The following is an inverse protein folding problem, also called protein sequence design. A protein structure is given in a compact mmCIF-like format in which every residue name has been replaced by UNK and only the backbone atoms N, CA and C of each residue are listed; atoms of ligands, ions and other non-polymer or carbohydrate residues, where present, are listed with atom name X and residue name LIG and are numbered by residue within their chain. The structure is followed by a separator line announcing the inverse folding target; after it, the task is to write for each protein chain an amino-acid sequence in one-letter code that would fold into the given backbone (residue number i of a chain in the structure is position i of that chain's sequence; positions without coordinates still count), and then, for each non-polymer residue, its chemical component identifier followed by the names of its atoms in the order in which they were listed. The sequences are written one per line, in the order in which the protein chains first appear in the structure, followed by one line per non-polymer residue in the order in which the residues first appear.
data_IF_492599534094
#
_entry.id   IF_492599534094
#
_cell.length_a   1.000
_cell.length_b   1.000
_cell.length_c   1.000
_cell.angle_alpha   90.00
_cell.angle_beta   90.00
_cell.angle_gamma   90.00
#
_symmetry.space_group_name_H-M   'P 1'
#
loop_
_entity.id
_entity.type
_entity.pdbx_description
1 polymer ?
#
# COMPACT_ATOMS: atom_id res chain seq x y z
N UNK A 1 0.30 0.22 32.19
CA UNK A 1 -0.92 -0.12 31.41
C UNK A 1 -1.65 -0.65 32.74
N UNK A 2 -3.01 -0.99 32.79
CA UNK A 2 -3.58 -1.88 34.11
C UNK A 2 -4.19 -3.01 33.05
N UNK A 3 -4.29 -3.94 33.67
CA UNK A 3 -4.88 -4.98 34.07
C UNK A 3 -6.53 -5.00 32.71
N UNK A 4 -6.89 -4.08 33.68
CA UNK A 4 -8.74 -3.67 33.09
C UNK A 4 -8.60 -2.70 31.40
N UNK A 5 -7.25 -2.48 31.26
CA UNK A 5 -7.09 -1.88 30.22
C UNK A 5 -6.72 -2.83 29.07
N UNK A 6 -6.00 -3.89 29.14
CA UNK A 6 -5.65 -5.07 28.92
C UNK A 6 -6.70 -5.95 28.07
N UNK A 7 -8.01 -5.78 28.94
CA UNK A 7 -8.91 -7.48 28.56
C UNK A 7 -9.95 -6.10 27.76
N UNK A 8 -9.86 -4.77 27.78
CA UNK A 8 -10.40 -4.06 27.52
C UNK A 8 -9.99 -4.18 25.94
N UNK A 9 -9.03 -3.54 25.30
CA UNK A 9 -8.28 -3.69 24.44
C UNK A 9 -8.37 -5.51 23.71
N UNK A 10 -8.61 -6.15 24.09
CA UNK A 10 -8.61 -7.53 23.79
C UNK A 10 -10.32 -7.82 23.14
N UNK A 11 -10.85 -7.23 24.17
CA UNK A 11 -13.00 -7.02 23.93
C UNK A 11 -12.92 -6.33 22.32
N UNK A 12 -12.37 -5.57 22.29
CA UNK A 12 -12.67 -4.69 21.09
C UNK A 12 -12.14 -4.86 20.29
N UNK A 13 -10.44 -5.03 19.83
CA UNK A 13 -9.73 -5.80 18.77
C UNK A 13 -10.28 -6.52 17.30
N UNK A 14 -11.02 -7.58 17.80
CA UNK A 14 -11.41 -8.11 17.04
C UNK A 14 -12.56 -7.55 16.61
N UNK A 15 -13.53 -6.89 17.19
CA UNK A 15 -14.65 -6.01 16.59
C UNK A 15 -14.11 -4.60 15.36
N UNK A 16 -12.83 -4.48 16.06
CA UNK A 16 -11.75 -3.66 15.32
C UNK A 16 -11.49 -4.00 13.76
N UNK A 17 -10.82 -4.98 14.06
CA UNK A 17 -10.12 -6.04 12.68
C UNK A 17 -11.11 -6.24 11.77
N UNK A 18 -12.52 -6.64 12.40
CA UNK A 18 -13.86 -6.77 11.34
C UNK A 18 -14.40 -5.83 10.94
N UNK A 19 -14.48 -4.64 11.54
CA UNK A 19 -15.22 -3.62 11.31
C UNK A 19 -14.22 -2.81 9.36
N UNK A 20 -12.98 -2.68 9.96
CA UNK A 20 -11.59 -2.86 9.20
C UNK A 20 -11.76 -3.23 7.46
N UNK A 21 -11.74 -5.04 8.06
CA UNK A 21 -11.52 -5.49 6.27
C UNK A 21 -12.82 -4.96 5.74
N UNK A 22 -14.36 -5.42 6.51
CA UNK A 22 -15.07 -5.09 5.68
C UNK A 22 -15.20 -3.89 4.79
N UNK A 23 -14.51 -2.67 5.45
CA UNK A 23 -13.77 -1.24 4.92
C UNK A 23 -13.61 -1.70 3.58
N UNK A 24 -12.57 -2.62 4.12
CA UNK A 24 -11.42 -2.84 2.93
C UNK A 24 -11.75 -3.79 1.65
N UNK A 25 -12.75 -4.64 2.42
CA UNK A 25 -13.49 -5.32 0.58
C UNK A 25 -14.24 -5.13 -0.23
N UNK A 26 -14.95 -3.59 0.66
CA UNK A 26 -16.30 -2.73 -0.14
C UNK A 26 -15.22 -1.67 -1.40
N UNK A 27 -13.79 -1.53 -1.13
CA UNK A 27 -12.89 -0.75 -1.25
C UNK A 27 -12.02 -1.63 -2.64
N UNK A 28 -11.68 -2.86 -2.04
CA UNK A 28 -11.01 -4.11 -3.63
C UNK A 28 -12.51 -4.30 -4.26
N UNK A 29 -14.18 -4.56 -4.08
CA UNK A 29 -14.60 -4.44 -4.64
C UNK A 29 -15.15 -3.61 -6.24
N UNK A 30 -15.02 -2.47 -5.36
CA UNK A 30 -15.42 -1.32 -6.39
C UNK A 30 -14.01 -1.11 -7.28
N UNK A 31 -12.97 -1.48 -7.06
CA UNK A 31 -11.47 -1.38 -7.60
C UNK A 31 -11.26 -2.40 -8.62
N UNK A 32 -11.60 -3.97 -8.32
CA UNK A 32 -12.05 -4.89 -8.80
C UNK A 32 -13.30 -4.33 -10.38
N UNK A 33 -14.12 -4.01 -9.79
CA UNK A 33 -15.51 -3.52 -10.95
C UNK A 33 -15.27 -2.86 -11.97
N UNK A 34 -14.25 -1.33 -11.18
CA UNK A 34 -13.10 -0.65 -12.30
C UNK A 34 -12.29 -1.03 -13.04
N UNK A 35 -11.35 -2.42 -12.37
CA UNK A 35 -10.26 -2.87 -13.34
C UNK A 35 -10.96 -3.23 -14.32
N UNK A 36 -11.71 -4.18 -13.76
CA UNK A 36 -12.92 -5.12 -15.15
C UNK A 36 -13.68 -4.21 -16.47
N UNK A 37 -13.94 -2.84 -16.00
CA UNK A 37 -14.48 -1.86 -16.91
C UNK A 37 -14.23 -1.30 -17.48
N UNK A 38 -12.63 -0.91 -17.07
CA UNK A 38 -12.07 -0.32 -17.97
C UNK A 38 -10.82 -1.36 -18.68
N UNK A 39 -11.04 -2.65 -18.50
CA UNK A 39 -10.08 -3.84 -19.14
C UNK A 39 -8.43 -3.67 -18.58
N UNK A 40 -8.43 -3.01 -17.70
CA UNK A 40 -7.12 -2.26 -16.73
C UNK A 40 -5.77 -3.58 -17.31
N UNK A 41 -5.23 -3.51 -17.92
CA UNK A 41 -3.92 -4.55 -17.94
C UNK A 41 -2.97 -4.41 -16.92
N UNK A 42 -3.09 -6.16 -16.46
CA UNK A 42 -2.27 -6.53 -15.15
C UNK A 42 -0.56 -6.14 -15.62
N UNK A 43 0.09 -4.78 -15.93
CA UNK A 43 1.41 -4.79 -16.52
C UNK A 43 1.23 -2.86 -15.37
N UNK A 44 2.62 -3.58 -15.11
CA UNK A 44 3.19 -2.11 -14.02
C UNK A 44 3.08 -0.78 -14.59
N UNK A 45 2.80 -0.49 -15.63
CA UNK A 45 2.67 0.64 -15.65
C UNK A 45 1.05 1.38 -15.91
N UNK A 46 0.24 0.07 -16.65
CA UNK A 46 -1.48 0.13 -16.43
C UNK A 46 -1.38 0.27 -15.35
N UNK A 47 -1.74 -0.59 -13.96
CA UNK A 47 -1.75 -0.91 -12.59
C UNK A 47 -1.56 0.70 -12.07
N UNK A 48 -0.51 0.79 -12.43
CA UNK A 48 0.30 2.12 -11.82
C UNK A 48 -0.72 3.75 -12.23
N UNK A 49 -0.75 3.55 -13.51
CA UNK A 49 -1.86 4.17 -13.75
C UNK A 49 -3.12 4.17 -13.15
N UNK A 50 -3.62 3.11 -13.08
CA UNK A 50 -5.02 3.13 -12.73
C UNK A 50 -5.04 3.37 -11.22
N UNK A 51 -4.40 3.22 -10.24
CA UNK A 51 -3.91 3.27 -9.17
C UNK A 51 -4.08 5.24 -8.80
N UNK A 52 -3.32 6.41 -10.01
CA UNK A 52 -3.49 7.39 -9.77
C UNK A 52 -4.73 7.52 -10.41
N UNK A 53 -5.36 7.49 -11.21
CA UNK A 53 -6.17 7.77 -11.93
C UNK A 53 -8.04 7.84 -11.12
N UNK A 54 -7.58 6.37 -10.21
CA UNK A 54 -9.05 6.26 -9.65
C UNK A 54 -8.40 6.16 -7.86
N UNK A 55 -7.51 7.32 -7.40
CA UNK A 55 -7.16 7.19 -6.61
C UNK A 55 -8.40 7.67 -5.64
N UNK A 56 -9.44 8.31 -5.81
CA UNK A 56 -10.84 8.24 -5.34
C UNK A 56 -11.62 7.68 -4.60
N UNK A 57 -11.17 6.69 -4.93
CA UNK A 57 -11.40 5.51 -4.66
C UNK A 57 -10.99 4.71 -2.83
N UNK A 58 -9.78 5.20 -2.72
CA UNK A 58 -8.51 4.71 -1.76
C UNK A 58 -8.07 5.95 -0.40
N UNK A 59 -9.46 7.29 -0.35
CA UNK A 59 -9.34 7.94 0.76
C UNK A 59 -9.27 7.50 1.64
N UNK A 60 -9.99 6.32 2.13
CA UNK A 60 -9.67 5.89 3.62
C UNK A 60 -9.18 4.79 4.04
N UNK A 61 -7.71 4.80 2.85
CA UNK A 61 -6.84 3.56 2.94
C UNK A 61 -5.34 4.11 3.39
N UNK A 62 -4.53 3.96 3.95
CA UNK A 62 -2.96 3.95 4.56
C UNK A 62 -2.48 3.29 3.07
N UNK A 63 -2.60 2.52 2.16
CA UNK A 63 -2.04 1.99 1.25
C UNK A 63 -2.91 0.80 0.24
N UNK A 64 -2.74 0.80 -0.63
CA UNK A 64 -3.09 -0.05 -1.77
C UNK A 64 -1.80 -0.28 -2.64
N UNK A 65 -2.13 -1.69 -2.67
CA UNK A 65 -1.21 -2.34 -3.44
C UNK A 65 -1.81 -3.63 -4.77
N UNK A 66 -1.25 -3.72 -5.84
CA UNK A 66 -1.82 -4.43 -6.71
C UNK A 66 -0.74 -5.69 -7.30
N UNK A 67 -1.06 -6.54 -7.25
CA UNK A 67 0.22 -7.65 -7.38
C UNK A 67 -0.21 -8.82 -8.78
N UNK A 68 0.47 -9.56 -9.41
CA UNK A 68 -0.02 -10.15 -10.62
C UNK A 68 -0.10 -11.88 -10.20
N UNK A 69 -0.27 -12.60 -10.82
CA UNK A 69 -0.42 -14.36 -10.04
C UNK A 69 1.05 -14.74 -9.50
N UNK A 70 1.76 -13.88 -9.69
CA UNK A 70 3.31 -15.12 -9.46
C UNK A 70 3.73 -13.76 -7.89
N UNK A 71 2.69 -13.02 -7.67
CA UNK A 71 2.92 -12.11 -6.27
C UNK A 71 4.18 -11.22 -7.04
N UNK A 72 4.10 -10.83 -7.99
CA UNK A 72 5.10 -9.60 -8.07
C UNK A 72 4.21 -8.24 -7.88
N UNK A 73 5.13 -7.19 -7.24
CA UNK A 73 4.39 -6.22 -7.15
C UNK A 73 3.99 -5.00 -8.52
N UNK A 74 2.83 -4.93 -8.64
CA UNK A 74 2.56 -4.29 -9.90
C UNK A 74 2.39 -2.62 -9.80
N UNK A 75 1.83 -2.14 -8.40
CA UNK A 75 1.74 -0.84 -8.36
C UNK A 75 1.51 -0.58 -6.79
N UNK A 76 2.15 0.19 -6.23
CA UNK A 76 1.34 0.74 -4.88
C UNK A 76 1.60 2.16 -4.46
N UNK A 77 0.18 2.43 -3.84
CA UNK A 77 -0.07 4.27 -3.13
C UNK A 77 1.23 4.61 -2.94
N UNK A 78 1.73 4.31 -1.89
CA UNK A 78 2.86 4.68 -1.06
C UNK A 78 4.02 4.98 -2.04
N UNK A 79 4.40 4.50 -3.21
CA UNK A 79 5.52 5.32 -4.04
C UNK A 79 4.63 5.80 -5.25
N UNK A 80 3.17 6.25 -4.97
CA UNK A 80 2.42 7.36 -5.93
C UNK A 80 2.91 8.52 -6.07
N UNK A 81 2.67 9.13 -4.81
CA UNK A 81 3.50 10.41 -4.16
C UNK A 81 4.63 10.60 -5.06
N UNK A 82 5.70 9.69 -4.84
CA UNK A 82 7.29 9.85 -5.21
C UNK A 82 7.13 9.71 -6.85
N UNK A 83 6.09 9.18 -7.51
CA UNK A 83 6.16 9.13 -9.06
C UNK A 83 5.28 10.31 -9.80
N UNK A 84 5.00 11.21 -8.92
CA UNK A 84 4.76 12.77 -9.63
C UNK A 84 5.54 13.91 -9.69
N UNK A 85 6.90 13.37 -9.42
CA UNK A 85 8.19 14.11 -9.49
C UNK A 85 8.52 14.24 -11.43
N UNK A 86 7.75 13.72 -12.32
CA UNK A 86 8.06 13.24 -13.34
C UNK A 86 7.17 14.37 -14.49
N UNK A 87 6.26 15.38 -13.52
CA UNK A 87 5.62 16.38 -14.25
C UNK A 87 6.40 17.83 -14.04
N UNK A 88 7.36 17.49 -13.88
CA UNK A 88 8.54 18.91 -13.76
C UNK A 88 8.48 19.42 -15.07
N UNK A 89 7.48 20.63 -15.17
CA UNK A 89 7.45 21.61 -16.41
C UNK A 89 8.96 21.81 -16.53
N UNK A 90 9.80 22.22 -17.42
CA UNK A 90 11.09 22.19 -17.57
C UNK A 90 10.58 23.68 -17.62
N UNK A 91 10.43 24.79 -16.52
CA UNK A 91 10.32 26.22 -16.41
C UNK A 91 12.61 26.50 -16.52
N UNK A 92 13.20 26.52 -17.74
CA UNK A 92 14.59 27.00 -18.03
C UNK A 92 14.70 28.43 -16.84
N UNK A 93 14.74 28.29 -15.97
CA UNK A 93 15.26 29.52 -15.29
C UNK A 93 17.04 29.33 -15.27
N UNK A 94 17.19 30.30 -15.62
CA UNK A 94 18.85 30.83 -15.76
C UNK A 94 19.14 31.56 -14.15
N UNK A 95 19.94 31.19 -13.23
CA UNK A 95 20.21 31.83 -12.03
C UNK A 95 21.55 33.01 -12.49
N UNK A 96 21.91 33.41 -12.05
CA UNK A 96 22.90 34.15 -11.84
C UNK A 96 23.29 34.36 -10.21
N UNK A 97 24.90 34.14 -10.38
CA UNK A 97 25.61 34.33 -9.27
C UNK A 97 25.31 35.62 -7.95
N UNK A 98 24.91 34.86 -6.81
CA UNK A 98 25.31 36.34 -5.34
C UNK A 98 26.67 35.66 -4.86
N UNK A 99 27.31 36.45 -5.10
CA UNK A 99 29.09 36.32 -4.33
C UNK A 99 29.28 36.05 -2.78
N UNK A 100 29.68 34.99 -2.67
CA UNK A 100 30.72 34.61 -1.33
C UNK A 100 29.78 34.13 0.01
N UNK A 101 30.00 32.95 0.38
CA UNK A 101 31.10 32.53 1.23
C UNK A 101 30.69 30.91 1.92
N UNK A 102 32.03 30.33 1.95
CA UNK A 102 32.41 28.80 2.38
C UNK A 102 31.89 28.77 3.73
N UNK A 103 30.31 28.22 3.73
CA UNK A 103 30.04 27.49 4.75
C UNK A 103 30.24 25.84 5.17
N UNK A 104 31.53 25.33 5.48
CA UNK A 104 31.58 24.05 6.20
C UNK A 104 30.36 23.16 6.85
N UNK A 105 29.62 22.47 5.42
CA UNK A 105 28.58 21.81 6.35
C UNK A 105 28.86 20.73 6.50
N UNK A 106 29.05 20.34 7.92
CA UNK A 106 29.55 19.24 9.18
C UNK A 106 27.92 17.59 8.82
N UNK A 107 28.23 16.95 7.92
CA UNK A 107 28.00 15.91 8.01
C UNK A 107 27.87 14.89 9.30
N UNK A 108 26.97 15.39 9.81
CA UNK A 108 26.40 14.27 10.88
C UNK A 108 26.26 13.10 10.37
N UNK A 109 27.20 12.13 10.64
CA UNK A 109 26.71 10.72 10.64
C UNK A 109 25.26 10.11 11.26
N UNK A 110 24.35 10.35 10.15
CA UNK A 110 23.05 9.16 10.30
C UNK A 110 23.38 9.01 11.27
N UNK A 111 22.55 8.46 12.10
CA UNK A 111 22.13 7.35 13.51
C UNK A 111 22.00 6.16 12.59
N UNK A 112 22.81 4.86 13.22
CA UNK A 112 22.62 3.64 12.09
C UNK A 112 21.24 2.98 12.53
N UNK A 113 20.18 3.07 11.65
CA UNK A 113 18.94 2.37 11.78
C UNK A 113 19.00 0.91 12.10
N UNK A 114 19.08 0.77 13.20
CA UNK A 114 18.09 -0.70 13.27
C UNK A 114 17.24 -0.71 12.79
N UNK A 115 17.54 -1.62 11.80
CA UNK A 115 15.99 -2.05 11.17
C UNK A 115 15.16 -3.12 11.91
N UNK A 116 14.36 -1.78 12.16
CA UNK A 116 12.78 -2.08 12.53
C UNK A 116 12.24 -3.20 11.67
N UNK A 117 11.33 -3.92 12.37
CA UNK A 117 10.65 -5.20 11.48
C UNK A 117 9.77 -4.47 11.20
N UNK A 118 9.38 -4.48 9.76
CA UNK A 118 8.71 -3.50 8.99
C UNK A 118 7.51 -4.85 8.73
N UNK A 119 6.19 -4.12 8.28
CA UNK A 119 5.49 -5.07 8.23
C UNK A 119 5.64 -5.63 6.72
N UNK A 120 5.91 -7.33 6.15
CA UNK A 120 6.12 -7.74 4.81
C UNK A 120 5.00 -7.87 4.39
N UNK A 121 4.43 -6.89 3.61
CA UNK A 121 2.95 -7.14 2.49
C UNK A 121 3.53 -8.48 1.33
N UNK A 122 4.54 -8.41 1.28
CA UNK A 122 4.90 -9.82 0.06
C UNK A 122 4.96 -11.05 0.36
N UNK A 123 5.60 -11.27 1.63
CA UNK A 123 5.23 -12.71 2.49
C UNK A 123 3.71 -12.74 2.70
N UNK A 124 2.72 -11.75 2.89
CA UNK A 124 1.15 -12.24 2.96
C UNK A 124 0.25 -12.47 1.75
N UNK A 125 0.88 -11.89 0.55
CA UNK A 125 0.53 -11.91 -0.85
C UNK A 125 0.93 -13.33 -1.34
N UNK A 126 1.96 -13.95 -0.90
CA UNK A 126 3.04 -15.14 -1.47
C UNK A 126 1.66 -16.05 -0.77
N UNK A 127 1.87 -16.38 1.13
CA UNK A 127 1.37 -17.05 1.65
C UNK A 127 -0.11 -17.07 0.90
N UNK A 128 -0.67 -16.04 0.25
CA UNK A 128 -2.44 -16.15 0.09
C UNK A 128 -2.29 -16.66 -1.23
N UNK A 129 -1.48 -16.56 -2.58
CA UNK A 129 -1.40 -17.44 -3.19
C UNK A 129 -1.02 -18.67 -3.71
N UNK A 130 -0.47 -19.00 -2.61
CA UNK A 130 0.06 -20.61 -2.14
C UNK A 130 -1.55 -21.40 -2.11
N UNK A 131 -2.55 -20.55 -1.59
CA UNK A 131 -3.76 -20.88 -0.93
C UNK A 131 -4.69 -21.80 -1.56
N UNK A 132 -4.79 -23.07 -2.11
CA UNK A 132 -5.10 -23.14 -3.39
C UNK A 132 -6.73 -23.47 -3.51
N UNK A 133 -7.43 -22.71 -2.56
CA UNK A 133 -9.06 -22.20 -2.23
C UNK A 133 -9.14 -20.69 -2.23
N UNK A 134 -8.46 -19.88 -3.44
CA UNK A 134 -8.53 -18.45 -3.61
C UNK A 134 -9.85 -17.84 -3.42
N UNK A 135 -11.13 -18.60 -3.19
CA UNK A 135 -12.30 -18.06 -3.32
C UNK A 135 -12.52 -17.43 -2.26
N UNK A 136 -11.68 -17.17 -0.89
CA UNK A 136 -12.15 -16.09 0.20
C UNK A 136 -10.76 -15.70 0.39
N UNK A 137 -11.15 -14.27 0.87
CA UNK A 137 -10.62 -13.10 1.40
C UNK A 137 -9.34 -13.46 2.25
N UNK A 138 -8.23 -13.01 2.50
CA UNK A 138 -7.28 -13.10 3.57
C UNK A 138 -7.69 -11.71 4.32
N UNK A 139 -7.78 -11.94 5.73
CA UNK A 139 -7.41 -11.02 6.55
C UNK A 139 -6.65 -11.41 7.53
N UNK A 140 -5.53 -10.12 7.47
CA UNK A 140 -4.26 -10.26 8.36
C UNK A 140 -4.53 -9.15 9.71
N UNK A 141 -3.67 -9.25 10.67
CA UNK A 141 -3.89 -7.87 12.04
C UNK A 141 -2.83 -8.38 12.86
N UNK A 142 -1.88 -7.66 12.76
CA UNK A 142 -0.59 -7.80 13.59
C UNK A 142 -0.31 -6.39 14.30
N UNK A 143 0.89 -6.22 15.51
CA UNK A 143 0.69 -5.04 16.15
C UNK A 143 2.61 -5.27 16.37
N UNK A 144 2.79 -4.61 15.54
CA UNK A 144 4.93 -4.11 14.73
C UNK A 144 4.64 -2.58 15.30
N UNK A 145 6.27 -2.46 16.04
CA UNK A 145 6.81 -1.21 15.96
C UNK A 145 5.66 0.02 16.60
N UNK A 146 4.87 -0.30 17.75
CA UNK A 146 3.46 0.42 18.50
C UNK A 146 2.49 0.70 17.57
N UNK A 147 2.27 -0.36 16.24
CA UNK A 147 1.40 0.24 15.64
C UNK A 147 0.34 -1.29 15.28
N UNK A 148 -0.55 -0.60 14.66
CA UNK A 148 -1.60 -2.02 14.61
C UNK A 148 -2.11 -2.04 13.13
N UNK A 149 -1.62 -2.80 12.31
CA UNK A 149 -2.39 -3.17 10.84
C UNK A 149 -3.44 -4.07 11.15
N UNK A 150 -4.21 -3.60 9.85
CA UNK A 150 -4.88 -4.66 9.18
C UNK A 150 -4.87 -4.76 7.44
N UNK A 151 -4.67 -5.75 7.26
CA UNK A 151 -4.37 -5.75 6.01
C UNK A 151 -5.52 -6.96 5.39
N UNK A 152 -6.35 -6.49 4.01
CA UNK A 152 -6.96 -7.88 3.33
C UNK A 152 -6.82 -8.08 2.13
N UNK A 153 -6.79 -9.49 1.78
CA UNK A 153 -6.23 -9.54 0.40
C UNK A 153 -7.20 -10.32 -0.10
N UNK A 154 -7.46 -10.14 -1.50
CA UNK A 154 -8.33 -10.80 -2.10
C UNK A 154 -7.61 -11.02 -3.97
N UNK A 155 -8.84 -11.32 -4.68
CA UNK A 155 -8.59 -11.78 -6.04
C UNK A 155 -9.25 -10.82 -7.20
N UNK A 156 -8.05 -10.28 -7.69
CA UNK A 156 -8.86 -9.81 -8.92
C UNK A 156 -9.18 -10.33 -10.03
N UNK A 157 -10.73 -10.84 -10.68
CA UNK A 157 -11.07 -11.16 -11.28
C UNK A 157 -11.43 -10.19 -12.59
N UNK A 158 -10.88 -10.70 -13.82
CA UNK A 158 -11.39 -10.08 -15.54
C UNK A 158 -12.21 -11.15 -15.61
N UNK A 159 -13.49 -10.69 -15.91
CA UNK A 159 -14.25 -12.35 -15.90
C UNK A 159 -14.16 -13.25 -15.57
N UNK A 160 -14.10 -14.11 -15.54
CA UNK A 160 -13.74 -15.23 -15.14
C UNK A 160 -12.29 -15.78 -14.77
N UNK A 161 -11.53 -15.31 -15.17
CA UNK A 161 -10.02 -15.15 -14.87
C UNK A 161 -9.75 -14.28 -13.92
N UNK A 162 -8.73 -15.09 -13.07
CA UNK A 162 -7.97 -14.54 -12.07
C UNK A 162 -7.18 -14.26 -12.60
N UNK A 163 -6.25 -12.98 -12.26
CA UNK A 163 -5.80 -11.71 -13.16
C UNK A 163 -4.38 -11.62 -12.02
N UNK A 164 -4.67 -11.21 -10.64
CA UNK A 164 -3.94 -10.94 -9.93
C UNK A 164 -4.87 -10.59 -8.08
N UNK A 165 -3.79 -9.90 -7.54
CA UNK A 165 -4.32 -9.90 -6.15
C UNK A 165 -4.24 -8.19 -5.87
#
# INVERSE_FOLDING_TARGET
MGIFTYLYLDAIKPNLVKNRSNQHARIINNTSDHINRLNIEFTKESATKFLLDARFLFQNLDRVQLYDLNSNLLADTDTLDLAQDIFVISQDVQETSIDKSDENINIIESPKTTQATTFNTESYVKKYAEQKNISDRLVISEAINNNFYVMTIDTVKLGRENKGY
#
